data_IF_311850770174
#
_entry.id   IF_311850770174
#
_cell.length_a   1.000
_cell.length_b   1.000
_cell.length_c   1.000
_cell.angle_alpha   90.00
_cell.angle_beta   90.00
_cell.angle_gamma   90.00
#
_symmetry.space_group_name_H-M   'P 1'
#
loop_
_entity.id
_entity.type
_entity.pdbx_description
1 polymer ?
#
# COMPACT_ATOMS: atom_id res chain seq x y z
N UNK A 1 10.08 26.09 -1.64
CA UNK A 1 11.09 24.81 -1.19
C UNK A 1 11.66 24.38 -2.11
N UNK A 2 13.12 24.51 -2.01
CA UNK A 2 14.10 24.20 -2.71
C UNK A 2 13.88 22.71 -3.13
N UNK A 3 13.12 21.79 -2.39
CA UNK A 3 13.49 20.53 -2.52
C UNK A 3 12.43 20.02 -3.66
N UNK A 4 11.29 20.93 -4.69
CA UNK A 4 10.24 20.91 -4.79
C UNK A 4 11.07 21.53 -6.31
N UNK A 5 12.40 21.92 -6.34
CA UNK A 5 12.69 22.15 -7.80
C UNK A 5 13.46 21.07 -8.66
N UNK A 6 13.91 20.33 -8.11
CA UNK A 6 14.61 19.37 -8.86
C UNK A 6 13.69 18.04 -9.01
N UNK A 7 13.58 17.64 -10.64
CA UNK A 7 12.87 16.92 -11.07
C UNK A 7 12.79 15.46 -10.44
N UNK A 8 13.72 15.13 -10.15
CA UNK A 8 13.74 14.00 -9.48
C UNK A 8 12.81 13.66 -8.14
N UNK A 9 13.25 14.52 -7.37
CA UNK A 9 12.57 14.88 -6.29
C UNK A 9 11.08 14.99 -6.32
N UNK A 10 10.40 15.86 -7.62
CA UNK A 10 9.23 16.56 -7.55
C UNK A 10 8.31 15.14 -8.33
N UNK A 11 9.31 14.52 -8.96
CA UNK A 11 8.68 13.15 -8.90
C UNK A 11 8.20 12.34 -7.73
N UNK A 12 9.39 12.00 -6.93
CA UNK A 12 8.86 11.16 -6.01
C UNK A 12 8.13 11.64 -5.13
N UNK A 13 8.12 12.86 -4.91
CA UNK A 13 6.98 13.41 -3.92
C UNK A 13 5.78 13.37 -5.06
N UNK A 14 5.49 13.45 -6.06
CA UNK A 14 4.41 12.94 -6.77
C UNK A 14 3.38 11.55 -6.35
N UNK A 15 4.61 10.79 -6.68
CA UNK A 15 4.26 9.54 -6.27
C UNK A 15 4.10 9.26 -4.80
N UNK A 16 4.98 9.91 -3.54
CA UNK A 16 4.58 9.88 -2.27
C UNK A 16 2.94 10.17 -2.05
N UNK A 17 2.86 11.66 -2.53
CA UNK A 17 1.38 11.59 -2.77
C UNK A 17 0.25 11.35 -2.70
N UNK A 18 0.87 10.50 -3.95
CA UNK A 18 -0.63 9.28 -4.11
C UNK A 18 -0.51 7.85 -3.79
N UNK A 19 1.03 7.02 -2.99
CA UNK A 19 1.15 6.60 -2.17
C UNK A 19 0.08 6.65 -0.96
N UNK A 20 0.41 8.09 -0.48
CA UNK A 20 -0.58 8.39 0.75
C UNK A 20 -2.04 8.21 0.61
N UNK A 21 -2.16 9.23 -0.46
CA UNK A 21 -3.44 9.05 -0.82
C UNK A 21 -4.65 7.49 -0.85
N UNK A 22 -3.60 6.32 -1.69
CA UNK A 22 -4.20 5.22 -1.61
C UNK A 22 -4.40 4.73 0.01
N UNK A 23 -3.12 4.78 0.42
CA UNK A 23 -3.18 4.33 2.28
C UNK A 23 -3.93 4.99 3.15
N UNK A 24 -4.48 6.30 2.67
CA UNK A 24 -5.41 7.03 3.19
C UNK A 24 -6.84 6.83 3.66
N UNK A 25 -7.44 5.47 3.19
CA UNK A 25 -8.18 4.86 3.19
C UNK A 25 -8.67 3.98 4.52
N UNK A 26 -9.46 4.06 5.36
CA UNK A 26 -9.47 3.12 6.16
C UNK A 26 -9.90 1.92 6.21
N UNK A 27 -9.97 1.26 4.90
CA UNK A 27 -10.62 -0.01 4.41
C UNK A 27 -8.69 -0.70 4.25
N UNK A 28 -8.34 0.14 3.20
CA UNK A 28 -7.01 0.00 2.73
C UNK A 28 -6.48 -0.31 3.60
N UNK A 29 -6.27 0.62 5.06
CA UNK A 29 -5.21 0.62 6.18
C UNK A 29 -5.22 -0.65 6.63
N UNK A 30 -6.86 -1.36 7.08
CA UNK A 30 -7.31 -2.58 7.96
C UNK A 30 -7.15 -3.54 6.82
N UNK A 31 -6.83 -3.22 5.68
CA UNK A 31 -6.39 -4.48 5.05
C UNK A 31 -4.89 -4.62 5.10
N UNK A 32 -4.29 -3.48 4.97
CA UNK A 32 -2.62 -3.73 5.37
C UNK A 32 -2.28 -3.71 6.45
N UNK A 33 -3.35 -4.11 7.47
CA UNK A 33 -3.03 -4.13 9.17
C UNK A 33 -2.86 -5.89 9.04
N UNK A 34 -3.82 -6.64 8.28
CA UNK A 34 -3.73 -7.77 8.30
C UNK A 34 -2.93 -8.75 7.56
N UNK A 35 -2.36 -8.20 6.08
CA UNK A 35 -1.18 -8.44 5.75
C UNK A 35 0.11 -8.37 6.37
N UNK A 36 0.28 -7.62 7.51
CA UNK A 36 1.70 -6.91 8.18
C UNK A 36 2.25 -8.28 8.46
N UNK A 37 1.20 -9.45 9.19
CA UNK A 37 1.86 -10.50 9.37
C UNK A 37 2.03 -11.87 8.47
N UNK A 38 2.03 -11.57 7.15
CA UNK A 38 2.29 -12.66 6.13
C UNK A 38 0.93 -12.33 5.23
N UNK A 39 1.12 -13.23 4.60
CA UNK A 39 -0.09 -13.37 3.01
C UNK A 39 -1.11 -13.84 3.20
N UNK A 40 -2.15 -13.74 2.57
CA UNK A 40 -3.85 -13.91 2.74
C UNK A 40 -4.30 -13.93 1.68
N UNK A 41 -5.33 -14.88 1.34
CA UNK A 41 -6.56 -14.72 0.30
C UNK A 41 -7.04 -14.15 0.86
N UNK A 42 -7.98 -13.28 -0.05
CA UNK A 42 -9.23 -12.61 -0.54
C UNK A 42 -10.06 -13.19 0.76
N UNK A 43 -10.51 -14.78 0.74
CA UNK A 43 -11.35 -15.64 1.61
C UNK A 43 -11.22 -15.07 3.39
N UNK A 44 -10.06 -14.64 3.13
CA UNK A 44 -9.47 -14.53 4.68
C UNK A 44 -9.52 -13.13 5.04
N UNK A 45 -9.66 -12.70 4.00
CA UNK A 45 -9.53 -10.81 4.20
C UNK A 45 -10.85 -10.10 4.42
N UNK A 46 -12.03 -10.45 3.56
CA UNK A 46 -13.35 -9.41 3.81
C UNK A 46 -14.46 -10.55 4.95
N UNK A 47 -14.41 -11.60 5.38
CA UNK A 47 -14.99 -11.52 6.28
C UNK A 47 -14.66 -10.97 7.77
N UNK A 48 -13.05 -10.94 7.81
CA UNK A 48 -12.55 -10.00 9.26
C UNK A 48 -13.33 -8.59 9.04
N UNK A 49 -13.28 -8.48 8.05
CA UNK A 49 -13.48 -6.43 8.16
C UNK A 49 -14.85 -6.48 7.96
N UNK A 50 -15.87 -7.46 7.42
CA UNK A 50 -17.24 -6.80 7.39
C UNK A 50 -17.55 -6.32 6.29
N UNK A 51 -17.10 -6.56 5.00
CA UNK A 51 -16.92 -6.24 3.59
C UNK A 51 -17.27 -7.00 2.45
N UNK A 52 -18.04 -6.33 1.68
CA UNK A 52 -18.43 -7.84 0.78
C UNK A 52 -16.85 -7.75 0.24
N UNK A 53 -16.87 -9.23 -0.32
CA UNK A 53 -15.92 -9.66 -1.16
C UNK A 53 -15.05 -9.30 -2.47
N UNK A 54 -16.24 -7.95 -3.12
CA UNK A 54 -16.19 -7.14 -4.08
C UNK A 54 -15.22 -5.83 -3.69
N UNK A 55 -16.25 -5.30 -2.83
CA UNK A 55 -14.78 -4.14 -2.26
C UNK A 55 -13.50 -4.52 -2.22
N UNK A 56 -13.66 -5.43 -1.09
CA UNK A 56 -12.28 -6.03 -1.04
C UNK A 56 -11.16 -5.99 -2.24
N UNK A 57 -11.51 -6.98 -3.00
CA UNK A 57 -10.87 -6.94 -4.36
C UNK A 57 -10.77 -5.82 -5.04
N UNK A 58 -11.67 -5.15 -5.18
CA UNK A 58 -11.12 -3.40 -5.59
C UNK A 58 -10.21 -2.98 -5.14
N UNK A 59 -10.15 -2.92 -3.66
CA UNK A 59 -9.18 -1.98 -2.50
C UNK A 59 -7.63 -2.88 -2.93
N UNK A 60 -8.03 -4.20 -2.97
CA UNK A 60 -6.61 -5.24 -3.56
C UNK A 60 -6.00 -4.79 -4.95
N UNK A 61 -7.07 -4.42 -5.63
CA UNK A 61 -6.47 -4.26 -6.99
C UNK A 61 -5.91 -2.95 -6.84
N UNK A 62 -6.18 -1.62 -6.59
CA UNK A 62 -5.68 -0.23 -6.50
C UNK A 62 -4.53 -0.59 -5.69
N UNK A 63 -4.23 -1.00 -4.53
CA UNK A 63 -2.73 -1.27 -4.09
C UNK A 63 -1.80 -2.40 -5.03
N UNK A 64 -2.34 -3.61 -5.61
CA UNK A 64 -1.33 -4.06 -6.27
C UNK A 64 -0.96 -3.33 -7.90
N UNK A 65 -2.03 -2.47 -8.45
CA UNK A 65 -1.95 -1.85 -9.24
C UNK A 65 -0.61 -0.41 -9.24
N UNK A 66 -0.43 -0.42 -7.99
CA UNK A 66 0.25 0.86 -7.62
C UNK A 66 1.65 0.24 -7.24
N UNK A 67 1.68 -1.26 -6.72
CA UNK A 67 2.78 -1.78 -6.68
C UNK A 67 3.11 -2.56 -4.97
N UNK A 68 2.35 -1.57 -4.49
CA UNK A 68 2.28 -1.69 -3.01
C UNK A 68 2.11 -3.51 -2.22
N UNK A 69 1.45 -3.97 -2.90
CA UNK A 69 1.29 -5.81 -2.84
C UNK A 69 1.52 -6.40 -4.26
N UNK A 70 1.55 -7.24 -3.49
CA UNK A 70 1.80 -8.96 -4.24
C UNK A 70 1.30 -9.46 -4.40
N UNK A 71 1.29 -10.39 -5.69
CA UNK A 71 0.16 -11.50 -5.40
C UNK A 71 0.30 -12.71 -5.97
N UNK A 72 0.54 -13.86 -5.18
CA UNK A 72 1.00 -15.03 -5.64
C UNK A 72 -0.55 -15.90 -5.14
N UNK A 73 -0.56 -16.74 -6.86
CA UNK A 73 -1.97 -17.67 -7.29
C UNK A 73 -1.36 -19.60 -6.80
N UNK A 74 -2.04 -19.85 -6.05
CA UNK A 74 -2.09 -21.42 -5.78
C UNK A 74 -3.02 -21.96 -5.72
N UNK A 75 -3.47 -23.18 -7.02
CA UNK A 75 -4.52 -23.24 -7.08
C UNK A 75 -5.14 -22.63 -7.92
N UNK A 76 -6.72 -22.23 -6.87
CA UNK A 76 -7.41 -21.28 -7.28
C UNK A 76 -7.46 -20.16 -6.60
N UNK A 77 -6.70 -19.76 -5.59
CA UNK A 77 -6.56 -18.93 -4.84
C UNK A 77 -5.42 -18.28 -4.79
N UNK A 78 -5.63 -16.91 -4.51
CA UNK A 78 -5.12 -15.53 -5.08
C UNK A 78 -4.20 -15.47 -3.47
N UNK A 79 -2.92 -15.36 -3.01
CA UNK A 79 -2.98 -14.65 -2.00
C UNK A 79 -1.56 -13.47 -1.71
N UNK A 80 -2.41 -12.59 -1.29
CA UNK A 80 -1.54 -10.82 -1.71
C UNK A 80 -0.81 -10.69 -0.14
N UNK A 81 0.31 -10.19 -0.32
CA UNK A 81 1.29 -9.48 0.72
C UNK A 81 1.65 -8.20 0.23
N UNK A 82 2.04 -7.71 1.18
CA UNK A 82 2.49 -6.59 1.26
C UNK A 82 4.06 -6.78 0.20
N UNK A 83 4.38 -5.51 -0.53
CA UNK A 83 5.85 -5.25 -1.20
C UNK A 83 6.89 -4.93 -0.61
N UNK A 84 7.51 -5.17 0.17
CA UNK A 84 8.11 -4.71 1.47
C UNK A 84 9.04 -3.29 0.85
N UNK A 85 9.63 -3.68 -0.81
CA UNK A 85 10.84 -2.89 -1.52
C UNK A 85 10.11 -1.92 -1.80
N UNK A 86 8.83 -1.54 -1.81
CA UNK A 86 7.65 -0.44 -2.18
C UNK A 86 7.15 0.46 -0.87
N UNK A 87 6.84 -0.40 -0.01
CA UNK A 87 6.34 0.09 1.24
C UNK A 87 7.50 0.91 1.90
N UNK A 88 8.71 0.02 1.74
CA UNK A 88 10.38 0.84 2.56
C UNK A 88 10.39 2.30 1.80
N UNK A 89 10.55 2.12 0.28
CA UNK A 89 10.39 3.24 -0.48
C UNK A 89 9.99 4.61 0.23
N UNK A 90 8.35 4.28 -0.05
CA UNK A 90 7.57 5.35 0.50
C UNK A 90 7.79 6.12 1.74
N UNK A 91 7.91 5.18 3.04
CA UNK A 91 7.97 5.40 4.77
C UNK A 91 9.39 5.79 4.58
N UNK A 92 10.60 5.68 3.67
CA UNK A 92 11.74 6.23 3.87
C UNK A 92 11.62 7.59 3.08
N UNK A 93 11.02 8.00 1.90
CA UNK A 93 10.76 9.13 1.36
C UNK A 93 9.81 9.60 2.78
N UNK A 94 8.99 9.50 3.54
CA UNK A 94 8.04 10.16 4.02
C UNK A 94 9.00 10.52 5.76
N UNK A 95 9.70 9.59 5.89
CA UNK A 95 10.58 9.86 6.90
C UNK A 95 11.39 11.24 7.41
N UNK A 96 11.98 10.81 5.97
CA UNK A 96 13.12 11.99 5.41
C UNK A 96 12.69 13.28 5.17
N UNK A 97 10.79 13.76 4.75
CA UNK A 97 10.57 14.59 4.79
C UNK A 97 10.77 15.50 6.13
N UNK A 98 9.79 14.75 7.20
CA UNK A 98 10.01 14.84 8.41
C UNK A 98 11.13 14.85 9.69
N UNK A 99 12.59 14.76 8.83
CA UNK A 99 13.65 13.89 9.52
C UNK A 99 13.94 15.28 10.96
N UNK A 100 13.95 16.73 10.37
CA UNK A 100 14.51 17.61 11.05
C UNK A 100 13.60 17.79 12.49
N UNK A 101 12.41 17.09 12.77
CA UNK A 101 11.42 16.92 14.02
C UNK A 101 11.54 16.06 14.69
N UNK A 102 12.71 14.91 14.38
CA UNK A 102 12.74 13.90 14.98
C UNK A 102 13.74 14.02 16.40
#
# INVERSE_FOLDING_TARGET
MKCCVNKKLTSDFANLAKFLRIIGDDNRLLILCLLKDGERCVCEIYPKLDLSQNLVSSHLKVMLDFGLLQVRQEWKKNYYSINPLILKKYSSLLTNLFKKYD
#
